data_IF_389736551113
#
_entry.id   IF_389736551113
#
_cell.length_a   1.000
_cell.length_b   1.000
_cell.length_c   1.000
_cell.angle_alpha   90.00
_cell.angle_beta   90.00
_cell.angle_gamma   90.00
#
_symmetry.space_group_name_H-M   'P 1'
#
loop_
_entity.id
_entity.type
_entity.pdbx_description
1 polymer ?
#
# COMPACT_ATOMS: atom_id res chain seq x y z
N UNK A 1 3.55 -4.32 26.19
CA UNK A 1 4.91 -4.05 25.63
C UNK A 1 5.50 -5.30 24.88
N UNK A 2 5.28 -6.22 25.18
CA UNK A 2 6.07 -7.37 24.61
C UNK A 2 5.03 -8.00 23.46
N UNK A 3 5.48 -8.29 22.67
CA UNK A 3 4.41 -8.99 21.62
C UNK A 3 3.84 -8.12 20.34
N UNK A 4 3.81 -7.09 20.02
CA UNK A 4 2.90 -6.75 19.18
C UNK A 4 3.49 -6.38 17.61
N UNK A 5 2.78 -7.83 16.74
CA UNK A 5 3.58 -8.03 15.69
C UNK A 5 2.97 -6.92 14.39
N UNK A 6 1.96 -6.51 14.81
CA UNK A 6 1.60 -5.03 14.02
C UNK A 6 2.49 -3.83 14.42
N UNK A 7 2.34 -3.23 15.52
CA UNK A 7 3.41 -2.88 16.12
C UNK A 7 4.78 -2.72 15.08
N UNK A 8 5.28 -3.55 15.78
CA UNK A 8 6.39 -4.06 14.99
C UNK A 8 7.29 -3.98 13.69
N UNK A 9 6.12 -4.69 12.23
CA UNK A 9 6.21 -4.22 11.23
C UNK A 9 5.50 -3.19 10.87
N UNK A 10 4.88 -2.12 11.60
CA UNK A 10 4.61 -0.84 10.88
C UNK A 10 5.46 0.39 10.90
N UNK A 11 6.33 -0.23 12.48
CA UNK A 11 7.76 0.44 12.98
C UNK A 11 8.97 0.13 11.82
N UNK A 12 9.15 -0.76 11.31
CA UNK A 12 9.63 -1.13 10.37
C UNK A 12 9.53 -0.62 9.07
N UNK A 13 8.46 -0.97 8.61
CA UNK A 13 7.63 -0.27 7.54
C UNK A 13 8.12 0.87 7.14
N UNK A 14 7.67 2.01 8.38
CA UNK A 14 7.79 3.22 8.02
C UNK A 14 8.95 3.75 8.38
N UNK A 15 9.74 3.27 9.14
CA UNK A 15 11.26 3.92 9.01
C UNK A 15 12.15 3.49 7.72
N UNK A 16 12.06 2.06 7.07
CA UNK A 16 12.57 1.62 5.94
C UNK A 16 12.13 2.85 4.48
N UNK A 17 10.89 2.71 4.63
CA UNK A 17 10.06 3.87 3.67
C UNK A 17 10.64 5.20 3.63
N UNK A 18 11.45 5.29 4.96
CA UNK A 18 12.20 6.76 4.85
C UNK A 18 13.50 6.70 4.92
N UNK A 19 14.44 5.64 4.46
CA UNK A 19 15.59 5.52 4.82
C UNK A 19 16.24 5.29 5.33
N UNK A 20 15.89 5.20 6.61
CA UNK A 20 16.24 4.39 8.05
C UNK A 20 16.84 2.82 7.73
N UNK A 21 18.03 2.15 7.78
CA UNK A 21 18.57 1.10 7.80
C UNK A 21 18.52 -0.03 9.16
N UNK A 22 16.86 -0.74 8.76
CA UNK A 22 16.34 -1.66 10.39
C UNK A 22 16.57 -3.09 9.96
N UNK A 23 17.43 -3.86 10.50
CA UNK A 23 17.62 -5.06 10.26
C UNK A 23 16.37 -5.68 10.44
N UNK A 24 16.03 -7.09 9.36
CA UNK A 24 14.94 -7.89 9.49
C UNK A 24 15.17 -8.65 10.60
N UNK A 25 16.53 -9.01 11.38
CA UNK A 25 16.61 -9.27 12.73
C UNK A 25 15.14 -9.33 13.39
N UNK A 26 14.80 -8.22 13.53
CA UNK A 26 13.64 -7.90 14.86
C UNK A 26 12.82 -8.61 14.62
N UNK A 27 12.02 -9.62 13.76
CA UNK A 27 11.10 -10.07 13.27
C UNK A 27 11.75 -11.79 13.69
N UNK A 28 12.90 -11.81 13.55
CA UNK A 28 13.22 -13.16 14.64
C UNK A 28 12.47 -13.92 15.53
N UNK A 29 11.88 -12.79 16.57
CA UNK A 29 11.22 -13.27 17.79
C UNK A 29 9.38 -13.57 17.45
N UNK A 30 9.14 -13.36 16.48
CA UNK A 30 8.07 -14.02 15.69
C UNK A 30 8.10 -15.70 14.84
N UNK A 31 9.59 -15.84 14.10
CA UNK A 31 9.59 -16.87 13.65
C UNK A 31 10.17 -18.10 14.21
N UNK A 32 9.84 -19.39 13.99
CA UNK A 32 9.78 -20.67 14.86
C UNK A 32 11.25 -21.10 14.16
N UNK A 33 11.11 -22.46 14.86
CA UNK A 33 12.73 -22.91 14.85
C UNK A 33 13.20 -23.31 13.41
N UNK A 34 12.43 -23.31 12.71
CA UNK A 34 12.45 -23.83 11.51
C UNK A 34 12.60 -22.39 10.45
N UNK A 35 12.60 -21.12 11.49
CA UNK A 35 12.84 -19.83 10.24
C UNK A 35 10.79 -19.41 10.24
N UNK A 36 10.06 -20.45 10.19
CA UNK A 36 8.56 -19.64 9.43
C UNK A 36 7.55 -19.20 10.93
N UNK A 37 7.08 -18.08 10.50
CA UNK A 37 6.59 -17.36 10.75
C UNK A 37 5.37 -18.06 11.94
N UNK A 38 5.33 -18.03 13.49
CA UNK A 38 4.27 -18.91 14.33
C UNK A 38 2.98 -18.55 14.27
N UNK A 39 2.53 -19.78 14.38
CA UNK A 39 0.92 -20.03 13.70
C UNK A 39 -0.01 -19.38 15.04
N UNK A 40 0.78 -18.62 15.77
CA UNK A 40 -0.22 -18.01 16.45
C UNK A 40 -0.47 -16.87 16.39
N UNK A 41 0.39 -16.07 15.64
CA UNK A 41 0.45 -14.97 15.21
C UNK A 41 -0.56 -14.80 13.84
N UNK A 42 -1.16 -15.82 13.31
CA UNK A 42 -2.33 -15.59 12.21
C UNK A 42 -3.76 -15.66 12.77
N UNK A 43 -3.87 -15.09 14.24
CA UNK A 43 -4.86 -15.27 14.67
C UNK A 43 -5.38 -13.56 14.52
N UNK A 44 -4.06 -12.48 14.54
CA UNK A 44 -4.41 -10.97 13.97
C UNK A 44 -4.36 -10.29 12.63
N UNK A 45 -5.67 -10.74 11.84
CA UNK A 45 -5.42 -10.78 10.67
C UNK A 45 -4.69 -8.78 10.06
N UNK A 46 -4.62 -7.76 10.93
CA UNK A 46 -4.49 -6.81 11.09
C UNK A 46 -2.94 -6.75 10.74
N UNK A 47 -2.17 -7.39 12.13
CA UNK A 47 -0.41 -7.51 12.65
C UNK A 47 0.01 -8.64 11.22
N UNK A 48 -0.89 -9.47 10.50
CA UNK A 48 -0.15 -10.23 9.16
C UNK A 48 -0.30 -9.22 7.86
N UNK A 49 -1.00 -8.47 8.13
CA UNK A 49 -1.50 -7.32 6.69
C UNK A 49 -0.47 -6.70 6.54
N UNK A 50 0.14 -6.19 7.42
CA UNK A 50 1.13 -5.05 8.14
C UNK A 50 2.57 -5.63 7.75
N UNK A 51 2.74 -6.92 8.58
CA UNK A 51 4.19 -7.23 8.24
C UNK A 51 4.08 -8.10 6.47
N UNK A 52 3.20 -8.37 5.77
CA UNK A 52 2.82 -8.23 4.74
C UNK A 52 3.81 -7.27 4.22
N UNK A 53 2.86 -6.21 4.25
CA UNK A 53 3.77 -4.74 3.38
C UNK A 53 4.83 -4.31 4.26
N UNK A 54 5.11 -5.21 5.26
CA UNK A 54 6.45 -4.50 5.76
C UNK A 54 7.50 -5.61 5.19
N UNK A 55 7.45 -6.59 4.91
CA UNK A 55 8.03 -8.01 3.95
C UNK A 55 8.41 -6.82 2.41
N UNK A 56 7.39 -6.75 1.87
CA UNK A 56 7.82 -6.28 0.72
C UNK A 56 9.01 -4.85 0.81
N UNK A 57 9.51 -4.76 1.71
CA UNK A 57 10.52 -3.91 1.16
C UNK A 57 12.05 -4.57 1.79
N UNK A 58 11.47 -5.64 1.59
CA UNK A 58 13.15 -6.24 2.21
C UNK A 58 14.29 -6.15 0.54
N UNK A 59 15.58 -6.33 0.91
CA UNK A 59 16.44 -6.39 0.34
C UNK A 59 17.06 -7.87 -0.02
N UNK A 60 17.97 -7.72 -1.62
CA UNK A 60 18.47 -9.20 -1.47
C UNK A 60 19.08 -9.81 -0.35
N UNK A 61 19.12 -11.03 -0.01
CA UNK A 61 19.81 -11.52 1.18
C UNK A 61 18.59 -11.58 2.58
N UNK A 62 17.70 -10.89 2.67
CA UNK A 62 16.57 -10.93 3.44
C UNK A 62 15.65 -12.19 3.89
N UNK A 63 16.35 -13.47 3.93
CA UNK A 63 15.74 -14.57 3.79
C UNK A 63 14.32 -14.48 4.82
N UNK A 64 14.24 -13.51 5.95
CA UNK A 64 13.28 -13.32 6.99
C UNK A 64 12.24 -12.91 6.33
N UNK A 65 12.42 -12.18 5.71
CA UNK A 65 11.41 -10.69 5.16
C UNK A 65 10.99 -11.90 3.74
N UNK A 66 11.65 -12.61 2.76
CA UNK A 66 11.19 -13.81 1.64
C UNK A 66 10.28 -14.58 2.37
N UNK A 67 10.39 -15.15 3.75
CA UNK A 67 9.82 -16.10 4.23
C UNK A 67 8.83 -15.52 4.29
N UNK A 68 8.57 -14.30 5.28
CA UNK A 68 7.56 -13.82 5.39
C UNK A 68 6.41 -13.58 4.33
N UNK A 69 7.09 -13.06 3.76
CA UNK A 69 6.18 -12.84 2.51
C UNK A 69 5.37 -14.05 1.62
N UNK A 70 6.32 -14.88 1.61
CA UNK A 70 5.84 -16.14 1.11
C UNK A 70 4.56 -17.13 1.74
N UNK A 71 4.91 -17.06 3.11
CA UNK A 71 4.03 -17.86 4.23
C UNK A 71 2.70 -16.73 3.95
N UNK A 72 2.95 -15.49 4.22
CA UNK A 72 1.29 -14.63 4.74
C UNK A 72 1.01 -14.19 2.79
N UNK A 73 1.85 -14.29 2.15
CA UNK A 73 0.93 -14.40 0.51
C UNK A 73 -0.39 -15.42 0.70
N UNK A 74 -0.21 -17.06 1.09
CA UNK A 74 -0.95 -17.77 1.24
C UNK A 74 -1.81 -17.65 2.38
N UNK A 75 -1.91 -17.28 3.00
CA UNK A 75 -2.40 -17.11 4.20
C UNK A 75 -3.29 -15.62 4.42
N UNK A 76 -3.41 -15.07 3.70
CA UNK A 76 -3.52 -13.60 3.40
C UNK A 76 -5.12 -14.01 2.42
N UNK A 77 -4.89 -14.95 1.65
CA UNK A 77 -5.60 -15.20 0.51
C UNK A 77 -6.82 -16.08 0.94
N UNK A 78 -6.19 -17.10 2.04
CA UNK A 78 -7.14 -17.98 2.99
C UNK A 78 -8.32 -17.26 3.46
N UNK A 79 -7.66 -16.42 4.50
CA UNK A 79 -8.51 -15.26 5.83
C UNK A 79 -9.14 -14.60 5.35
N UNK A 80 -8.93 -13.82 4.16
CA UNK A 80 -9.72 -12.68 3.79
C UNK A 80 -11.33 -12.64 3.37
N UNK A 81 -11.00 -13.84 2.96
CA UNK A 81 -12.40 -14.58 2.59
C UNK A 81 -13.17 -15.12 3.09
N UNK A 82 -12.52 -15.69 4.54
CA UNK A 82 -13.41 -16.90 5.18
C UNK A 82 -13.77 -16.01 6.33
N UNK A 83 -12.96 -15.54 7.05
CA UNK A 83 -13.12 -14.56 8.37
C UNK A 83 -13.63 -13.58 8.78
N UNK A 84 -14.12 -12.65 7.57
CA UNK A 84 -14.07 -10.92 7.80
C UNK A 84 -14.87 -10.60 6.64
N UNK A 85 -16.28 -11.23 6.09
CA UNK A 85 -16.80 -11.41 4.91
C UNK A 85 -17.20 -9.83 4.83
N UNK A 86 -17.22 -8.55 3.87
CA UNK A 86 -17.55 -7.40 4.11
C UNK A 86 -16.48 -6.35 5.12
N UNK A 87 -15.64 -6.31 5.70
CA UNK A 87 -14.89 -5.58 6.42
C UNK A 87 -14.07 -4.84 6.04
N UNK A 88 -13.92 -3.34 6.27
CA UNK A 88 -13.00 -2.82 5.84
C UNK A 88 -11.75 -3.42 5.57
N UNK A 89 -11.36 -4.17 6.63
CA UNK A 89 -9.91 -5.16 6.45
C UNK A 89 -9.38 -5.94 5.59
N UNK A 90 -10.68 -6.78 4.83
CA UNK A 90 -11.22 -7.63 3.95
C UNK A 90 -10.57 -6.82 2.42
N UNK A 91 -10.81 -5.42 2.26
CA UNK A 91 -10.97 -4.67 1.43
C UNK A 91 -9.25 -4.19 1.40
N UNK A 92 -8.47 -4.15 2.61
CA UNK A 92 -7.27 -3.61 2.73
C UNK A 92 -6.33 -4.96 2.17
N UNK A 93 -6.72 -6.16 3.01
CA UNK A 93 -5.99 -7.11 2.37
C UNK A 93 -5.81 -7.50 0.47
N UNK A 94 -7.01 -7.31 -0.16
CA UNK A 94 -7.27 -7.67 -1.37
C UNK A 94 -6.32 -6.79 -2.06
N UNK A 95 -6.44 -5.18 -1.42
CA UNK A 95 -5.65 -4.35 -2.17
C UNK A 95 -4.66 -4.71 -1.73
N UNK A 96 -3.86 -4.45 -0.78
CA UNK A 96 -2.27 -5.28 -0.38
C UNK A 96 -2.14 -6.35 -1.41
N UNK A 97 -2.62 -7.37 -1.70
CA UNK A 97 -2.17 -8.51 -2.53
C UNK A 97 -2.28 -8.30 -3.71
N UNK A 98 -3.23 -6.87 -4.67
CA UNK A 98 -3.18 -6.98 -5.62
C UNK A 98 -1.70 -6.20 -6.11
N UNK A 99 -1.29 -5.24 -5.11
CA UNK A 99 -0.03 -4.29 -5.37
C UNK A 99 0.07 -4.17 -3.52
N UNK A 100 1.59 -4.35 -3.06
CA UNK A 100 1.77 -3.86 -2.04
C UNK A 100 1.95 -2.14 -1.86
N UNK A 101 1.13 -1.59 -0.89
CA UNK A 101 1.40 0.08 -0.67
C UNK A 101 3.00 0.58 -1.21
N UNK A 102 4.01 0.08 -0.74
CA UNK A 102 5.10 0.24 -1.29
C UNK A 102 5.64 0.62 -3.06
N UNK A 103 5.10 -0.37 -3.75
CA UNK A 103 4.79 -0.33 -4.81
C UNK A 103 3.69 0.39 -5.88
N UNK A 104 3.10 1.27 -4.93
CA UNK A 104 1.87 2.10 -5.57
C UNK A 104 2.56 3.17 -6.00
N UNK A 105 2.19 3.77 -7.13
CA UNK A 105 1.84 5.50 -7.07
C UNK A 105 1.59 5.99 -6.02
N UNK A 106 1.85 7.23 -4.77
CA UNK A 106 1.28 7.13 -4.06
C UNK A 106 0.06 7.90 -4.59
N UNK A 107 -0.10 9.01 -5.65
CA UNK A 107 -0.98 9.67 -6.05
C UNK A 107 -2.40 8.91 -6.39
N UNK A 108 -2.36 8.03 -7.45
CA UNK A 108 -3.22 7.10 -7.92
C UNK A 108 -3.65 6.40 -6.51
N UNK A 109 -3.30 6.20 -5.44
CA UNK A 109 -3.54 5.69 -4.43
C UNK A 109 -4.51 5.79 -3.58
N UNK A 110 -4.48 7.80 -3.69
CA UNK A 110 -4.33 8.59 -2.68
C UNK A 110 -6.45 8.57 -2.63
N UNK A 111 -7.25 8.34 -3.40
CA UNK A 111 -8.17 8.14 -3.36
C UNK A 111 -8.92 7.17 -2.95
N UNK A 112 -7.84 5.99 -2.89
CA UNK A 112 -8.59 4.63 -2.45
C UNK A 112 -8.52 4.84 -0.96
N UNK A 113 -7.39 5.58 -0.39
CA UNK A 113 -7.12 5.55 0.82
C UNK A 113 -8.03 6.36 1.43
N UNK A 114 -8.46 7.66 1.25
CA UNK A 114 -9.83 8.61 1.57
C UNK A 114 -10.96 7.71 1.56
N UNK A 115 -11.62 6.60 0.73
CA UNK A 115 -12.76 6.33 0.60
C UNK A 115 -12.15 4.88 1.49
N UNK A 116 -11.07 4.13 1.73
CA UNK A 116 -11.22 3.60 2.62
C UNK A 116 -11.43 4.05 4.40
N UNK A 117 -10.76 4.93 4.71
CA UNK A 117 -10.41 5.85 5.79
C UNK A 117 -12.15 6.08 6.13
N UNK A 118 -12.78 6.79 5.17
CA UNK A 118 -13.89 7.45 5.14
C UNK A 118 -15.14 6.33 6.02
N UNK A 119 -14.61 5.19 5.53
CA UNK A 119 -15.71 3.74 5.74
C UNK A 119 -15.52 3.49 7.56
N UNK A 120 -13.95 3.19 7.78
CA UNK A 120 -14.07 2.99 9.16
C UNK A 120 -14.24 4.04 10.55
N UNK A 121 -15.58 3.86 10.78
CA UNK A 121 -16.35 5.01 11.37
C UNK A 121 -15.95 4.79 12.38
N UNK A 122 -15.16 3.85 13.30
CA UNK A 122 -14.43 3.97 14.76
C UNK A 122 -13.19 4.67 15.20
N UNK A 123 -12.68 4.85 13.98
CA UNK A 123 -10.97 5.41 13.84
C UNK A 123 -11.05 6.80 13.26
N UNK A 124 -11.99 7.00 12.50
CA UNK A 124 -12.16 8.31 11.75
C UNK A 124 -12.05 9.73 12.55
N UNK A 125 -10.94 10.48 12.36
CA UNK A 125 -10.67 11.88 12.24
C UNK A 125 -11.29 12.86 11.31
N UNK A 126 -12.31 13.31 11.61
CA UNK A 126 -12.90 14.13 10.61
C UNK A 126 -12.12 15.32 10.20
N UNK A 127 -11.22 15.96 10.93
CA UNK A 127 -10.53 16.94 10.33
C UNK A 127 -9.34 16.31 9.10
N UNK A 128 -8.91 14.87 9.86
CA UNK A 128 -7.54 14.49 9.21
C UNK A 128 -8.71 14.28 7.65
N UNK A 129 -9.86 13.74 7.60
CA UNK A 129 -10.53 13.20 6.40
C UNK A 129 -10.72 14.41 5.43
N UNK A 130 -11.46 15.40 6.53
CA UNK A 130 -11.68 16.97 5.68
C UNK A 130 -10.47 17.34 4.63
N UNK A 131 -8.95 17.61 5.30
CA UNK A 131 -8.16 17.95 5.11
C UNK A 131 -7.55 17.13 3.54
N UNK A 132 -7.87 15.64 4.18
CA UNK A 132 -7.48 14.94 2.61
C UNK A 132 -8.03 15.02 1.78
N UNK A 133 -9.50 14.94 1.94
CA UNK A 133 -10.39 15.18 0.47
C UNK A 133 -10.03 16.92 0.05
N UNK A 134 -9.88 17.77 0.54
CA UNK A 134 -9.55 19.05 0.19
C UNK A 134 -8.09 19.50 -0.48
N UNK A 135 -7.04 18.55 0.24
CA UNK A 135 -5.80 18.46 -0.37
C UNK A 135 -5.86 17.62 -1.86
N UNK A 136 -6.82 16.67 -1.96
CA UNK A 136 -6.68 15.91 -3.19
C UNK A 136 -7.23 17.02 -4.38
N UNK A 137 -8.32 17.54 -3.56
CA UNK A 137 -9.44 18.81 -5.22
C UNK A 137 -8.38 19.46 -5.24
N UNK A 138 -7.50 20.38 -4.48
CA UNK A 138 -6.43 21.28 -4.55
C UNK A 138 -5.83 20.81 -5.84
N UNK A 139 -4.73 19.78 -5.56
CA UNK A 139 -3.86 18.85 -6.30
C UNK A 139 -4.57 18.64 -7.72
N UNK A 140 -5.50 18.31 -7.71
CA UNK A 140 -6.31 17.69 -9.29
C UNK A 140 -6.67 18.91 -9.91
N UNK A 141 -7.13 19.68 -9.48
CA UNK A 141 -7.32 21.42 -10.17
C UNK A 141 -6.04 22.07 -10.53
N UNK A 142 -5.17 21.72 -10.07
CA UNK A 142 -3.75 22.33 -10.76
C UNK A 142 -3.29 20.92 -11.49
N UNK A 143 -3.31 19.61 -11.43
CA UNK A 143 -3.35 18.68 -12.25
C UNK A 143 -4.14 19.34 -13.56
N UNK A 144 -5.14 19.33 -13.44
CA UNK A 144 -6.23 19.55 -14.76
C UNK A 144 -5.76 21.33 -15.43
N UNK A 145 -5.78 22.14 -14.75
CA UNK A 145 -4.77 23.26 -15.73
C UNK A 145 -3.34 22.65 -16.18
N UNK A 146 -2.87 22.06 -15.74
CA UNK A 146 -1.40 21.82 -16.34
C UNK A 146 -1.93 21.05 -17.78
N UNK A 147 -2.62 19.68 -17.90
CA UNK A 147 -2.84 18.81 -18.79
C UNK A 147 -3.54 20.11 -19.63
N UNK A 148 -5.00 20.98 -19.08
CA UNK A 148 -5.67 22.11 -20.75
C UNK A 148 -4.25 23.03 -21.10
N UNK A 149 -3.21 23.25 -20.47
CA UNK A 149 -1.82 23.61 -20.84
C UNK A 149 -1.51 22.77 -21.86
N UNK A 150 -1.12 21.68 -21.90
CA UNK A 150 -0.40 20.79 -22.35
C UNK A 150 -1.09 20.12 -23.41
N UNK A 151 -2.41 19.99 -23.22
CA UNK A 151 -3.59 19.61 -24.41
C UNK A 151 -3.63 20.74 -25.33
N UNK A 152 -3.16 22.25 -24.93
CA UNK A 152 -3.09 23.48 -26.20
C UNK A 152 -2.02 22.99 -27.05
N UNK A 153 -0.81 22.92 -26.16
CA UNK A 153 0.61 22.92 -26.86
C UNK A 153 0.70 21.50 -27.51
N UNK A 154 0.23 20.64 -27.43
CA UNK A 154 -0.08 19.31 -28.44
C UNK A 154 -1.05 19.66 -29.22
N UNK A 155 -1.88 20.06 -29.23
CA UNK A 155 -2.83 20.51 -30.07
C UNK A 155 -2.51 21.36 -31.49
N UNK A 156 -1.25 22.13 -31.03
CA UNK A 156 -0.87 23.52 -31.56
C UNK A 156 0.69 22.48 -32.65
N UNK A 157 1.04 21.62 -31.62
CA UNK A 157 2.06 20.81 -33.00
C UNK A 157 1.29 20.16 -34.32
N UNK A 158 -0.05 19.72 -34.02
CA UNK A 158 -0.49 19.14 -35.23
C UNK A 158 -0.42 17.65 -35.46
N UNK A 159 0.93 16.95 -34.76
CA UNK A 159 1.03 15.74 -34.70
C UNK A 159 -0.19 14.52 -34.64
N UNK A 160 -0.84 14.65 -33.96
CA UNK A 160 -2.03 13.74 -34.49
C UNK A 160 -2.73 13.83 -35.83
N UNK A 161 -2.98 14.59 -36.50
CA UNK A 161 -3.36 14.98 -37.68
C UNK A 161 -2.31 14.77 -38.63
N UNK A 162 -1.18 15.45 -38.32
CA UNK A 162 0.42 14.77 -39.69
C UNK A 162 0.97 13.65 -39.48
N UNK A 163 0.68 13.15 -37.98
CA UNK A 163 1.76 12.16 -37.99
C UNK A 163 1.04 10.47 -37.70
N UNK A 164 0.85 10.08 -38.91
CA UNK A 164 -0.92 9.23 -38.67
C UNK A 164 0.16 7.94 -38.44
N UNK A 165 1.24 7.65 -38.22
CA UNK A 165 2.00 6.48 -37.90
C UNK A 165 2.45 6.83 -36.32
N UNK A 166 2.89 7.66 -35.69
CA UNK A 166 2.53 8.00 -34.54
C UNK A 166 1.15 7.89 -33.24
N UNK A 167 1.80 7.65 -32.49
CA UNK A 167 0.25 7.19 -31.20
C UNK A 167 0.28 8.42 -30.21
N UNK A 168 -1.11 9.23 -30.69
CA UNK A 168 -1.79 10.06 -29.52
C UNK A 168 -1.52 9.83 -28.21
N UNK A 169 -0.98 10.08 -27.29
CA UNK A 169 -0.58 9.39 -25.61
C UNK A 169 -0.42 11.16 -24.86
N UNK A 170 -0.88 11.79 -25.23
CA UNK A 170 -0.76 13.18 -24.39
C UNK A 170 -1.62 12.75 -22.71
N UNK A 171 -2.10 11.70 -22.68
CA UNK A 171 -2.86 11.55 -21.12
C UNK A 171 -2.54 9.88 -20.93
#
# INVERSE_FOLDING_TARGET
TRDDLYGTALHFKILRQHGYKVSQDIFGRFMDEKGTLENHHFAHLKGMLELFEASNLGFEGEDILDEAKASLTLALRDSGHICYPDSNLSRDVVHSLELPSHCRVQWFDVKWQINAYEKDICRVNATLLELAKLNFNVVQAQLQKNLREASRWWANLGFADNLKFARDRLV
#
